data_IF_551218624322
#
_entry.id   IF_551218624322
#
_cell.length_a   1.000
_cell.length_b   1.000
_cell.length_c   1.000
_cell.angle_alpha   90.00
_cell.angle_beta   90.00
_cell.angle_gamma   90.00
#
_symmetry.space_group_name_H-M   'P 1'
#
loop_
_entity.id
_entity.type
_entity.pdbx_description
1 polymer ?
#
# COMPACT_ATOMS: atom_id res chain seq x y z
N UNK A 1 26.62 -8.14 6.03
CA UNK A 1 27.68 -7.01 6.14
C UNK A 1 26.34 -6.09 7.04
N UNK A 2 27.63 -5.18 7.74
CA UNK A 2 27.04 -3.81 8.80
C UNK A 2 26.70 -2.71 7.90
N UNK A 3 25.30 -2.56 7.45
CA UNK A 3 25.06 -1.39 7.33
C UNK A 3 25.43 -0.35 8.20
N UNK A 4 25.99 0.90 7.73
CA UNK A 4 26.79 1.51 8.23
C UNK A 4 26.63 3.48 7.84
N UNK A 5 25.62 4.23 8.60
CA UNK A 5 25.43 5.70 8.60
C UNK A 5 26.17 6.61 9.79
N UNK A 6 26.59 7.56 9.55
CA UNK A 6 27.10 8.68 10.06
C UNK A 6 26.65 9.76 9.88
N UNK A 7 26.34 10.29 11.76
CA UNK A 7 26.13 11.65 11.73
C UNK A 7 27.29 12.65 12.48
N UNK A 8 26.66 13.93 12.11
CA UNK A 8 27.37 14.90 12.73
C UNK A 8 27.06 16.08 12.71
N UNK A 9 27.31 16.99 13.83
CA UNK A 9 26.72 18.91 13.79
C UNK A 9 26.86 19.52 12.53
N UNK A 10 28.51 19.95 12.81
CA UNK A 10 28.90 20.68 12.21
C UNK A 10 29.58 20.52 11.21
N UNK A 11 30.16 20.56 10.11
CA UNK A 11 29.64 21.65 9.07
C UNK A 11 28.22 21.05 8.66
N UNK A 12 27.11 21.54 8.25
CA UNK A 12 26.19 21.12 7.44
C UNK A 12 26.19 21.17 6.07
N UNK A 13 26.64 20.61 5.22
CA UNK A 13 26.93 20.58 3.32
C UNK A 13 25.71 21.11 2.84
N UNK A 14 26.09 21.38 2.05
CA UNK A 14 24.77 22.18 0.98
C UNK A 14 24.93 21.25 -0.56
N UNK A 15 25.58 20.42 -0.54
CA UNK A 15 26.15 19.60 -1.64
C UNK A 15 26.48 18.12 -1.21
N UNK A 16 25.82 17.35 -2.09
CA UNK A 16 27.00 15.81 -1.86
C UNK A 16 28.36 15.64 -1.94
N UNK A 17 28.91 16.30 -2.63
CA UNK A 17 30.06 16.31 -2.50
C UNK A 17 31.04 16.63 -1.43
N UNK A 18 30.02 17.90 -0.94
CA UNK A 18 30.32 18.74 0.79
C UNK A 18 29.97 17.57 1.35
N UNK A 19 29.51 16.86 1.50
CA UNK A 19 28.89 16.31 2.90
C UNK A 19 30.07 14.58 2.33
N UNK A 20 30.53 14.23 1.59
CA UNK A 20 31.64 13.33 1.07
C UNK A 20 32.78 14.01 1.94
N UNK A 21 33.06 15.02 1.26
CA UNK A 21 34.51 16.15 1.53
C UNK A 21 34.00 16.20 3.16
N UNK A 22 33.01 16.30 4.00
CA UNK A 22 32.90 16.99 5.35
C UNK A 22 33.27 15.32 6.14
N UNK A 23 32.90 13.89 5.89
CA UNK A 23 32.82 12.74 6.09
C UNK A 23 34.43 12.46 6.36
N UNK A 24 34.72 12.65 4.98
CA UNK A 24 36.50 12.30 4.89
C UNK A 24 37.65 13.00 6.02
N UNK A 25 37.18 14.37 6.43
CA UNK A 25 37.57 15.13 7.41
C UNK A 25 37.93 15.12 8.87
N UNK A 26 36.41 14.41 8.70
CA UNK A 26 35.97 14.28 10.24
C UNK A 26 35.83 12.94 11.13
N UNK A 27 35.92 12.17 9.93
CA UNK A 27 35.67 10.37 10.59
C UNK A 27 36.55 9.98 11.47
N UNK A 28 38.31 10.39 11.58
CA UNK A 28 39.72 10.11 12.18
C UNK A 28 39.75 11.48 13.55
N UNK A 29 38.84 12.34 13.24
CA UNK A 29 38.95 13.73 14.41
C UNK A 29 38.77 13.35 15.45
N UNK A 30 39.13 13.92 16.51
CA UNK A 30 38.88 14.00 17.72
C UNK A 30 37.19 14.62 18.79
N UNK A 31 36.70 13.94 18.93
CA UNK A 31 35.52 15.08 19.00
C UNK A 31 35.44 15.88 20.52
N UNK A 32 34.80 16.43 20.72
CA UNK A 32 34.22 17.23 22.57
C UNK A 32 33.40 16.98 22.22
N UNK A 33 32.25 16.61 23.53
CA UNK A 33 31.19 16.31 23.91
C UNK A 33 30.01 16.61 23.01
N UNK A 34 29.28 16.21 22.41
CA UNK A 34 28.72 16.40 21.72
C UNK A 34 26.86 16.58 22.60
N UNK A 35 25.88 17.44 23.24
CA UNK A 35 24.94 17.16 23.49
C UNK A 35 24.00 16.64 22.68
N UNK A 36 24.15 17.15 21.77
CA UNK A 36 23.27 16.47 20.64
C UNK A 36 22.42 15.06 20.59
N UNK A 37 24.07 14.62 19.70
CA UNK A 37 24.10 12.77 20.53
C UNK A 37 23.37 12.60 21.74
N UNK A 38 24.09 13.04 22.69
CA UNK A 38 23.65 12.45 23.90
C UNK A 38 21.79 12.58 23.57
N UNK A 39 21.04 13.64 22.96
CA UNK A 39 20.05 14.00 23.28
C UNK A 39 19.47 12.66 22.32
N UNK A 40 20.00 13.21 20.49
CA UNK A 40 19.25 11.66 20.05
C UNK A 40 19.27 9.91 20.60
N UNK A 41 20.27 9.86 21.24
CA UNK A 41 20.40 8.52 21.55
C UNK A 41 19.25 8.64 23.06
N UNK A 42 18.65 9.25 23.48
CA UNK A 42 17.93 9.41 24.35
C UNK A 42 16.49 9.27 23.86
N UNK A 43 16.19 10.17 23.06
CA UNK A 43 14.98 10.12 22.03
C UNK A 43 14.83 8.46 21.35
N UNK A 44 15.93 8.32 20.86
CA UNK A 44 15.69 6.92 19.96
C UNK A 44 15.39 5.64 21.44
N UNK A 45 16.18 5.77 21.85
CA UNK A 45 15.82 4.79 23.69
C UNK A 45 14.59 5.17 23.94
N UNK A 46 13.37 6.17 23.91
CA UNK A 46 12.28 6.31 24.43
C UNK A 46 11.23 5.89 23.17
N UNK A 47 11.47 6.40 22.04
CA UNK A 47 10.95 5.59 20.80
C UNK A 47 10.94 4.09 20.79
N UNK A 48 12.21 3.10 21.28
CA UNK A 48 12.14 1.47 20.94
C UNK A 48 12.54 1.57 22.19
N UNK A 49 12.62 1.29 23.70
CA UNK A 49 12.86 0.65 24.43
C UNK A 49 13.10 -0.48 24.74
N UNK A 50 12.56 -1.62 23.87
CA UNK A 50 12.86 -3.50 23.63
C UNK A 50 14.01 -2.92 23.27
N UNK A 51 14.66 -2.07 21.71
CA UNK A 51 16.22 -2.48 20.96
C UNK A 51 16.89 -1.75 22.16
N UNK A 52 17.03 -1.43 23.45
CA UNK A 52 17.91 -0.79 24.10
C UNK A 52 18.79 -1.86 24.79
N UNK A 53 18.97 -3.32 24.61
CA UNK A 53 19.56 -4.52 25.19
C UNK A 53 20.07 -4.83 23.54
N UNK A 54 20.28 -4.42 22.48
CA UNK A 54 20.48 -4.71 21.61
C UNK A 54 21.58 -3.98 20.65
N UNK A 55 22.18 -3.15 21.48
CA UNK A 55 22.96 -1.90 20.59
C UNK A 55 24.12 -2.57 20.12
N UNK A 56 24.96 -2.40 19.29
CA UNK A 56 26.60 -3.06 19.05
C UNK A 56 27.60 -1.51 19.24
N UNK A 57 26.63 -0.61 18.94
CA UNK A 57 27.94 0.47 19.19
C UNK A 57 26.89 1.82 20.98
N UNK A 58 27.93 2.13 21.39
CA UNK A 58 27.68 2.81 22.56
C UNK A 58 27.15 3.78 21.87
N UNK A 59 25.84 4.08 23.06
CA UNK A 59 25.61 5.50 23.27
C UNK A 59 26.32 6.22 23.77
N UNK A 60 26.60 7.18 23.03
CA UNK A 60 27.59 7.76 23.81
C UNK A 60 26.69 8.67 25.34
N UNK A 61 27.20 8.50 26.78
CA UNK A 61 27.25 8.96 27.52
C UNK A 61 27.83 10.78 27.98
N UNK A 62 27.90 11.13 26.32
CA UNK A 62 28.52 12.40 25.75
C UNK A 62 29.15 12.79 25.51
N UNK A 63 30.34 11.02 25.68
CA UNK A 63 31.85 10.90 25.25
C UNK A 63 31.61 10.20 24.06
N UNK A 64 31.96 10.66 22.88
CA UNK A 64 32.65 10.37 21.41
C UNK A 64 34.38 9.93 21.17
N UNK A 65 35.18 8.87 20.71
CA UNK A 65 36.60 9.24 19.96
C UNK A 65 36.35 10.09 18.50
N UNK A 66 35.36 9.86 18.36
CA UNK A 66 35.04 10.57 16.94
C UNK A 66 34.28 11.79 16.65
N UNK A 67 34.63 12.76 15.81
CA UNK A 67 33.74 14.14 15.64
C UNK A 67 32.49 13.48 14.65
N UNK A 68 32.62 12.37 14.14
CA UNK A 68 31.73 11.83 13.70
C UNK A 68 30.80 10.89 14.62
N UNK A 69 29.42 10.28 14.19
CA UNK A 69 29.00 9.31 15.21
C UNK A 69 28.44 8.12 14.16
N UNK A 70 29.43 7.01 13.85
CA UNK A 70 29.07 6.05 13.27
C UNK A 70 28.41 5.02 13.41
N UNK A 71 26.92 5.06 12.93
CA UNK A 71 26.11 3.80 13.34
C UNK A 71 26.09 2.95 12.62
N UNK A 72 26.02 1.32 12.79
CA UNK A 72 25.90 0.72 12.68
C UNK A 72 24.25 0.48 12.65
N UNK A 73 23.85 -0.26 11.77
CA UNK A 73 22.37 -0.68 11.49
C UNK A 73 22.24 -2.25 11.13
N UNK A 74 21.69 -2.66 12.45
CA UNK A 74 21.27 -4.48 12.18
C UNK A 74 20.29 -4.76 11.31
N UNK A 75 20.40 -5.44 10.32
CA UNK A 75 18.99 -5.95 9.89
C UNK A 75 17.91 -6.11 10.18
N UNK A 76 17.68 -6.99 11.57
CA UNK A 76 17.13 -7.23 12.04
C UNK A 76 15.88 -5.51 13.50
N UNK A 77 16.72 -4.46 13.07
CA UNK A 77 15.86 -3.60 13.16
C UNK A 77 14.78 -3.53 12.48
N UNK A 78 13.40 -3.07 12.92
CA UNK A 78 12.20 -2.55 12.56
C UNK A 78 12.84 -1.10 11.23
N UNK A 79 11.70 -1.51 10.37
CA UNK A 79 11.95 -0.89 8.66
C UNK A 79 11.04 0.43 9.30
N UNK A 80 10.49 1.08 10.57
CA UNK A 80 10.69 2.38 11.05
C UNK A 80 11.71 2.65 11.49
N UNK A 81 12.60 2.12 11.69
CA UNK A 81 13.71 2.80 13.13
C UNK A 81 14.92 3.81 12.18
N UNK A 82 15.00 3.31 10.90
CA UNK A 82 15.99 3.92 9.91
C UNK A 82 15.28 5.67 9.62
N UNK A 83 13.85 5.69 9.12
CA UNK A 83 12.98 7.15 8.95
C UNK A 83 13.69 7.76 10.57
N UNK A 84 12.91 7.12 11.73
CA UNK A 84 12.41 7.83 12.40
C UNK A 84 13.66 8.45 13.46
N UNK A 85 15.20 7.58 12.73
CA UNK A 85 16.72 8.14 13.62
C UNK A 85 16.97 9.52 12.57
N UNK A 86 16.81 9.79 11.44
CA UNK A 86 16.78 10.90 10.53
C UNK A 86 16.05 12.08 11.24
N UNK A 87 14.78 11.60 11.27
CA UNK A 87 13.86 12.87 11.62
C UNK A 87 14.18 13.26 13.27
N UNK A 88 14.62 12.61 13.61
CA UNK A 88 14.71 13.15 15.39
C UNK A 88 16.44 13.35 14.97
N UNK A 89 17.19 13.19 13.80
CA UNK A 89 18.54 13.21 13.92
C UNK A 89 18.82 15.11 13.07
N UNK A 90 18.15 15.37 12.39
CA UNK A 90 17.65 16.26 11.43
C UNK A 90 17.08 17.55 12.51
N UNK A 91 15.91 16.91 13.40
CA UNK A 91 15.01 17.83 14.13
C UNK A 91 16.29 18.69 15.08
N UNK A 92 17.44 17.55 15.28
CA UNK A 92 18.13 18.18 16.49
C UNK A 92 19.68 18.90 15.65
N UNK A 93 19.08 19.56 14.39
CA UNK A 93 20.14 20.04 13.62
C UNK A 93 21.19 19.28 13.68
N UNK A 94 21.47 17.81 13.76
CA UNK A 94 22.35 17.13 12.84
C UNK A 94 22.13 16.50 11.50
N UNK A 95 23.14 16.21 10.68
CA UNK A 95 23.00 15.84 8.94
C UNK A 95 23.61 14.34 9.70
N UNK A 96 22.91 13.37 8.27
CA UNK A 96 22.55 12.04 8.77
C UNK A 96 23.40 11.78 7.19
N UNK A 97 24.86 10.99 7.29
CA UNK A 97 24.99 10.30 5.92
C UNK A 97 24.96 9.08 5.72
N UNK A 98 24.96 8.36 4.26
CA UNK A 98 24.72 7.13 3.78
C UNK A 98 25.21 6.89 2.86
N UNK A 99 26.69 6.10 3.13
CA UNK A 99 27.12 6.12 0.92
C UNK A 99 26.23 5.21 0.76
N UNK A 100 25.67 3.92 1.57
CA UNK A 100 25.04 2.93 0.82
C UNK A 100 24.07 2.96 -0.04
N UNK A 101 22.83 3.97 0.72
CA UNK A 101 22.11 4.65 -0.08
C UNK A 101 22.58 6.13 -1.11
N UNK A 102 23.75 6.53 -1.13
CA UNK A 102 24.03 7.92 -1.68
C UNK A 102 23.29 8.67 -1.07
N UNK A 103 23.33 9.35 0.00
CA UNK A 103 21.91 10.06 0.52
C UNK A 103 22.70 10.70 1.69
N UNK A 104 22.58 12.07 1.78
CA UNK A 104 22.65 12.74 2.73
C UNK A 104 21.96 13.70 3.49
N UNK A 105 21.01 13.23 4.25
CA UNK A 105 19.80 14.15 5.50
C UNK A 105 20.70 15.51 5.93
N UNK A 106 20.09 16.50 5.61
CA UNK A 106 20.40 17.74 6.63
C UNK A 106 19.32 18.55 7.05
N UNK A 107 20.11 19.10 7.80
CA UNK A 107 18.71 20.10 8.59
C UNK A 107 17.97 20.93 7.88
N UNK A 108 16.45 20.62 8.37
CA UNK A 108 15.30 21.16 7.78
C UNK A 108 14.61 19.76 6.44
N UNK A 109 13.96 20.24 5.58
CA UNK A 109 13.41 19.42 5.22
C UNK A 109 14.21 19.09 3.83
N UNK A 110 15.87 18.84 3.71
CA UNK A 110 16.55 18.68 2.78
C UNK A 110 17.14 17.74 2.41
N UNK A 111 17.18 16.94 1.58
CA UNK A 111 18.45 15.50 1.31
C UNK A 111 19.45 15.91 0.33
N UNK A 112 20.44 15.59 -0.02
CA UNK A 112 21.49 15.59 -0.85
C UNK A 112 21.67 14.01 -1.59
N UNK A 113 21.94 14.09 -2.70
CA UNK A 113 22.62 12.93 -3.84
C UNK A 113 23.51 13.63 -4.74
N UNK A 114 24.07 12.35 -5.14
CA UNK A 114 24.56 13.06 -6.92
C UNK A 114 23.91 13.94 -7.78
N UNK A 115 22.06 13.51 -7.19
CA UNK A 115 21.57 14.28 -8.56
C UNK A 115 20.94 15.79 -8.28
N UNK A 116 21.77 16.06 -6.70
CA UNK A 116 21.53 17.59 -6.35
C UNK A 116 20.70 17.63 -4.76
N UNK A 117 20.06 18.98 -4.52
CA UNK A 117 19.60 19.29 -3.34
C UNK A 117 18.27 18.77 -3.66
N UNK A 118 17.58 18.53 -3.05
CA UNK A 118 16.04 17.82 -2.87
C UNK A 118 15.22 18.31 -1.83
N UNK A 119 14.10 18.59 -1.97
CA UNK A 119 13.39 18.75 -0.27
C UNK A 119 12.66 17.38 -0.24
N UNK A 120 12.96 17.34 1.33
CA UNK A 120 12.15 16.15 1.86
C UNK A 120 10.92 16.70 1.88
N UNK A 121 10.13 16.26 0.94
CA UNK A 121 8.82 15.88 1.27
C UNK A 121 8.58 15.02 2.11
N UNK A 122 8.47 15.30 3.00
CA UNK A 122 7.68 14.71 4.21
C UNK A 122 6.17 14.85 4.22
N UNK A 123 5.62 13.92 3.10
CA UNK A 123 4.42 13.93 3.06
C UNK A 123 3.90 13.84 4.31
N UNK A 124 3.02 14.59 5.56
CA UNK A 124 2.41 14.47 6.49
C UNK A 124 2.04 13.16 6.88
N UNK A 125 2.75 12.31 7.02
CA UNK A 125 1.73 11.48 8.08
C UNK A 125 1.22 11.80 8.97
N UNK A 126 0.02 12.07 8.45
CA UNK A 126 -1.55 11.92 9.71
C UNK A 126 -1.04 11.42 10.62
N UNK A 127 -0.84 12.85 12.22
CA UNK A 127 0.02 11.87 12.97
C UNK A 127 -1.25 10.78 13.51
N UNK A 128 -0.60 9.85 13.73
CA UNK A 128 -1.27 8.07 13.68
C UNK A 128 -2.10 8.54 15.43
N UNK A 129 -3.11 7.95 15.41
CA UNK A 129 -3.81 8.15 16.57
C UNK A 129 -3.59 8.06 17.73
N UNK A 130 -3.34 9.02 18.65
CA UNK A 130 -3.24 9.11 20.34
C UNK A 130 -3.22 6.73 20.46
N UNK A 131 -2.45 6.77 21.11
CA UNK A 131 -2.33 5.37 21.18
C UNK A 131 -3.12 5.25 22.89
N UNK A 132 -4.32 4.50 22.36
CA UNK A 132 -5.19 3.56 23.11
C UNK A 132 -4.50 2.56 22.39
N UNK A 133 -3.99 1.61 23.32
CA UNK A 133 -3.01 0.40 23.25
C UNK A 133 -4.23 -0.38 22.17
N UNK A 134 -5.32 -0.07 21.37
CA UNK A 134 -5.95 -1.05 20.52
C UNK A 134 -5.71 -0.46 18.98
N UNK A 135 -6.24 -1.30 18.19
CA UNK A 135 -5.62 -1.68 16.68
C UNK A 135 -6.97 -0.49 16.07
N UNK A 136 -6.52 0.77 15.68
CA UNK A 136 -7.34 1.67 14.90
C UNK A 136 -7.13 1.09 13.27
N UNK A 137 -7.95 0.32 12.90
CA UNK A 137 -7.59 -0.12 11.43
C UNK A 137 -8.37 0.46 10.35
N UNK A 138 -9.00 1.42 10.91
CA UNK A 138 -9.68 2.61 10.19
C UNK A 138 -8.87 4.17 9.98
N UNK A 139 -8.37 4.40 10.76
CA UNK A 139 -7.59 5.84 11.42
C UNK A 139 -6.21 5.21 10.85
N UNK A 140 -5.43 4.43 10.78
CA UNK A 140 -4.42 4.17 10.00
C UNK A 140 -4.28 3.49 8.62
N UNK A 141 -5.65 2.99 7.99
CA UNK A 141 -6.04 2.94 6.84
C UNK A 141 -6.31 4.39 5.78
N UNK A 142 -6.70 5.27 6.39
CA UNK A 142 -6.77 6.73 6.21
C UNK A 142 -5.84 7.27 6.30
N UNK A 143 -4.81 7.06 7.41
CA UNK A 143 -3.26 7.63 7.81
C UNK A 143 -2.24 7.17 6.22
N UNK A 144 -2.79 5.67 6.23
CA UNK A 144 -1.70 5.09 5.57
C UNK A 144 -1.83 5.02 3.41
N UNK A 145 -2.66 4.44 3.66
CA UNK A 145 -3.80 4.36 2.30
C UNK A 145 -4.28 5.32 1.37
N UNK A 146 -4.86 5.87 1.88
CA UNK A 146 -5.87 6.86 1.80
C UNK A 146 -4.81 8.13 1.01
N UNK A 147 -3.93 8.58 1.29
CA UNK A 147 -3.16 9.79 0.82
C UNK A 147 -1.90 9.20 -1.02
N UNK A 148 -2.08 7.64 -0.84
CA UNK A 148 -1.42 7.29 -2.07
C UNK A 148 -2.60 6.82 -3.34
N UNK A 149 -3.84 6.77 -3.01
CA UNK A 149 -5.14 6.87 -3.67
C UNK A 149 -5.82 7.86 -3.95
N UNK A 150 -5.89 8.60 -3.39
CA UNK A 150 -6.70 9.74 -3.53
C UNK A 150 -6.41 10.58 -5.29
N UNK A 151 -4.88 10.64 -5.27
CA UNK A 151 -4.14 11.15 -6.21
C UNK A 151 -5.14 10.85 -7.33
N UNK A 152 -5.72 9.52 -7.67
CA UNK A 152 -6.39 8.25 -8.61
C UNK A 152 -7.86 8.45 -8.67
N UNK A 153 -8.14 9.78 -7.66
CA UNK A 153 -9.80 10.00 -7.44
C UNK A 153 -10.58 8.79 -6.46
N UNK A 154 -9.90 8.00 -5.93
CA UNK A 154 -10.53 7.49 -4.23
C UNK A 154 -10.74 8.27 -3.45
N UNK A 155 -12.08 8.16 -2.94
CA UNK A 155 -12.47 8.71 -1.48
C UNK A 155 -12.32 7.72 -0.45
N UNK A 156 -11.91 7.69 -0.02
CA UNK A 156 -12.50 6.48 1.81
C UNK A 156 -13.67 6.80 1.73
N UNK A 157 -14.57 5.35 2.39
CA UNK A 157 -16.43 5.40 2.82
C UNK A 157 -15.70 4.35 4.26
N UNK A 158 -15.95 4.59 5.29
CA UNK A 158 -15.69 3.89 6.38
C UNK A 158 -17.09 3.81 7.12
N UNK A 159 -17.71 2.37 6.89
CA UNK A 159 -19.14 2.23 7.04
C UNK A 159 -18.78 2.10 9.14
N UNK A 160 -19.84 2.20 9.45
CA UNK A 160 -20.01 1.79 11.07
C UNK A 160 -19.50 0.15 10.95
N UNK A 161 -19.04 -0.10 12.02
CA UNK A 161 -18.21 -1.48 12.21
C UNK A 161 -19.01 -2.91 12.86
N UNK A 162 -19.69 -3.87 12.41
CA UNK A 162 -20.49 -5.03 12.67
C UNK A 162 -19.90 -6.18 13.26
N UNK A 163 -19.95 -6.02 14.96
CA UNK A 163 -19.33 -6.58 15.71
C UNK A 163 -17.83 -7.01 15.01
N UNK A 164 -17.10 -7.80 15.44
CA UNK A 164 -16.01 -8.12 15.10
C UNK A 164 -15.45 -8.05 13.68
N UNK A 165 -16.06 -7.57 12.66
CA UNK A 165 -15.92 -6.82 11.19
C UNK A 165 -15.89 -5.32 11.30
N UNK A 166 -14.71 -5.48 10.36
CA UNK A 166 -14.65 -3.73 10.24
C UNK A 166 -14.61 -3.80 8.61
N UNK A 167 -15.03 -2.77 8.06
CA UNK A 167 -15.08 -2.18 6.54
C UNK A 167 -14.28 -1.34 6.03
N UNK A 168 -13.17 -0.88 5.27
CA UNK A 168 -12.43 -0.02 4.74
C UNK A 168 -12.60 -0.11 2.89
N UNK A 169 -13.31 1.38 2.41
CA UNK A 169 -13.66 1.27 1.21
C UNK A 169 -12.95 2.25 0.57
N UNK A 170 -12.26 1.93 -0.29
CA UNK A 170 -11.75 3.20 -1.39
C UNK A 170 -12.65 3.04 -2.42
N UNK A 171 -13.41 4.08 -3.13
CA UNK A 171 -14.44 4.05 -3.87
C UNK A 171 -13.98 5.15 -4.64
N UNK A 172 -14.12 5.12 -6.12
CA UNK A 172 -14.38 6.52 -7.20
C UNK A 172 -15.42 5.77 -7.98
N UNK A 173 -15.88 7.35 -8.51
CA UNK A 173 -16.63 7.56 -9.75
C UNK A 173 -16.19 7.33 -11.31
N UNK A 174 -16.40 6.75 -12.34
CA UNK A 174 -16.01 6.97 -13.63
C UNK A 174 -17.27 7.22 -14.83
N UNK A 175 -17.03 7.10 -16.19
CA UNK A 175 -17.93 6.98 -17.04
C UNK A 175 -18.68 5.90 -17.21
N UNK A 176 -17.69 4.27 -16.62
CA UNK A 176 -18.50 2.92 -16.75
C UNK A 176 -19.00 2.99 -15.39
N UNK A 177 -18.98 3.48 -14.63
CA UNK A 177 -19.67 3.56 -13.22
C UNK A 177 -18.09 3.64 -11.74
N UNK A 178 -19.17 3.22 -11.29
CA UNK A 178 -18.29 3.19 -9.93
C UNK A 178 -17.43 2.10 -9.58
N UNK A 179 -16.06 2.93 -9.07
CA UNK A 179 -15.14 1.34 -9.18
C UNK A 179 -14.98 1.50 -7.39
N UNK A 180 -14.78 0.31 -6.97
CA UNK A 180 -14.46 -0.01 -5.39
C UNK A 180 -13.68 -1.42 -4.38
N UNK A 181 -12.80 -0.91 -4.20
CA UNK A 181 -11.61 -1.67 -3.45
C UNK A 181 -11.96 -1.24 -1.95
N UNK A 182 -12.45 -2.82 -1.45
CA UNK A 182 -12.94 -3.04 -0.04
C UNK A 182 -11.72 -3.76 0.07
N UNK A 183 -11.63 -3.32 1.77
CA UNK A 183 -10.99 -4.69 2.36
C UNK A 183 -11.68 -5.12 3.65
N UNK A 184 -11.84 -5.95 3.87
CA UNK A 184 -12.78 -6.87 5.25
C UNK A 184 -11.81 -6.95 5.99
N UNK A 185 -11.69 -6.84 7.70
CA UNK A 185 -10.92 -6.98 8.33
C UNK A 185 -12.07 -7.58 8.90
N UNK A 186 -11.05 -8.72 9.94
CA UNK A 186 -12.36 -9.51 10.68
C UNK A 186 -11.13 -10.01 12.32
N UNK A 187 -11.24 -9.72 13.21
CA UNK A 187 -10.42 -9.76 14.55
C UNK A 187 -10.60 -8.94 15.41
N UNK A 188 -9.71 -8.94 16.34
CA UNK A 188 -10.02 -7.82 17.79
C UNK A 188 -8.70 -7.40 18.00
N UNK A 189 -9.47 -6.15 18.38
CA UNK A 189 -8.83 -4.53 18.62
C UNK A 189 -7.64 -4.59 19.21
N UNK A 190 -7.54 -5.68 20.29
CA UNK A 190 -6.46 -6.37 21.21
C UNK A 190 -5.33 -7.09 20.59
N UNK A 191 -5.52 -7.37 19.75
CA UNK A 191 -4.79 -8.52 19.12
C UNK A 191 -4.19 -8.53 17.86
N UNK A 192 -5.05 -8.41 16.90
CA UNK A 192 -4.77 -8.60 15.63
C UNK A 192 -6.18 -9.24 14.06
N UNK A 193 -5.60 -8.78 13.69
CA UNK A 193 -6.85 -8.45 12.02
C UNK A 193 -6.46 -9.39 11.37
N UNK A 194 -7.44 -10.14 10.67
CA UNK A 194 -7.47 -10.87 9.13
C UNK A 194 -7.90 -9.97 8.32
N UNK A 195 -7.20 -9.56 7.08
CA UNK A 195 -7.88 -8.38 5.91
C UNK A 195 -7.98 -9.73 4.91
N UNK A 196 -9.14 -9.12 4.19
CA UNK A 196 -9.46 -9.85 3.00
C UNK A 196 -10.08 -8.36 2.30
N UNK A 197 -9.07 -8.60 0.56
CA UNK A 197 -8.91 -7.88 -0.04
C UNK A 197 -10.11 -8.35 -1.66
N UNK A 198 -11.27 -7.12 -1.50
CA UNK A 198 -12.12 -7.41 -2.81
C UNK A 198 -11.83 -5.96 -3.49
N UNK A 199 -11.75 -6.34 -5.09
CA UNK A 199 -12.06 -5.47 -6.27
C UNK A 199 -13.57 -6.00 -6.74
N UNK A 200 -14.04 -4.56 -7.28
CA UNK A 200 -15.15 -4.69 -8.01
C UNK A 200 -15.65 -3.23 -8.95
N UNK A 201 -16.23 -3.42 -9.91
CA UNK A 201 -16.70 -2.40 -10.67
C UNK A 201 -18.64 -2.39 -10.44
N UNK A 202 -19.16 -1.65 -10.13
CA UNK A 202 -20.63 -1.42 -10.51
C UNK A 202 -20.70 -0.69 -11.60
N UNK A 203 -21.13 -0.92 -12.83
CA UNK A 203 -21.51 -0.07 -14.36
C UNK A 203 -22.60 0.71 -14.03
N UNK A 204 -22.92 1.53 -14.65
CA UNK A 204 -24.11 2.08 -14.94
C UNK A 204 -24.38 1.65 -16.32
N UNK A 205 -25.55 1.13 -15.66
CA UNK A 205 -26.55 0.10 -17.16
C UNK A 205 -27.89 0.65 -17.15
N UNK A 206 -28.30 0.41 -18.58
CA UNK A 206 -30.02 1.62 -18.54
C UNK A 206 -30.83 0.15 -17.40
N UNK A 207 -31.89 1.14 -17.29
CA UNK A 207 -32.74 0.46 -15.92
C UNK A 207 -33.07 -1.30 -16.91
N UNK A 208 -33.59 -1.18 -17.95
CA UNK A 208 -34.35 -2.62 -18.44
C UNK A 208 -33.02 -3.55 -18.47
N UNK A 209 -32.03 -3.03 -18.78
CA UNK A 209 -30.66 -4.30 -18.66
C UNK A 209 -30.40 -4.70 -17.47
N UNK A 210 -30.50 -3.44 -16.20
CA UNK A 210 -29.72 -3.71 -14.93
C UNK A 210 -30.58 -4.58 -14.09
N UNK A 211 -32.36 -4.38 -14.52
CA UNK A 211 -33.22 -5.83 -13.89
C UNK A 211 -32.76 -6.87 -14.17
N UNK A 212 -32.24 -7.19 -15.44
CA UNK A 212 -32.00 -8.47 -16.09
C UNK A 212 -30.31 -8.77 -15.62
N UNK A 213 -29.73 -8.27 -15.13
CA UNK A 213 -28.47 -8.21 -14.22
C UNK A 213 -28.76 -8.62 -12.74
N UNK A 214 -29.61 -8.39 -12.46
CA UNK A 214 -29.75 -8.44 -10.94
C UNK A 214 -30.20 -9.81 -10.53
N UNK A 215 -29.17 -10.07 -8.91
CA UNK A 215 -28.21 -9.26 -8.04
C UNK A 215 -27.05 -8.99 -8.90
N UNK A 216 -26.78 -9.65 -9.72
CA UNK A 216 -25.34 -9.91 -10.25
C UNK A 216 -24.84 -8.43 -11.12
N UNK A 217 -25.34 -7.05 -10.34
CA UNK A 217 -25.04 -6.05 -11.09
C UNK A 217 -23.24 -5.69 -10.83
N UNK A 218 -22.35 -6.25 -9.82
CA UNK A 218 -20.76 -6.14 -9.82
C UNK A 218 -19.96 -6.93 -10.84
N UNK A 219 -19.13 -6.34 -10.93
CA UNK A 219 -17.72 -7.29 -11.51
C UNK A 219 -16.52 -7.33 -10.85
N UNK A 220 -16.44 -8.29 -10.48
CA UNK A 220 -15.42 -8.64 -9.30
C UNK A 220 -14.16 -8.68 -10.08
N UNK A 221 -13.32 -8.16 -9.43
CA UNK A 221 -11.60 -8.65 -10.14
C UNK A 221 -10.87 -9.90 -8.89
N UNK A 222 -10.70 -10.35 -9.73
CA UNK A 222 -10.14 -11.84 -9.46
C UNK A 222 -8.48 -11.10 -8.76
N UNK A 223 -7.99 -11.30 -7.74
CA UNK A 223 -6.67 -11.47 -7.55
C UNK A 223 -6.08 -12.61 -7.01
N UNK A 224 -4.91 -13.41 -7.52
CA UNK A 224 -4.71 -14.12 -7.35
C UNK A 224 -3.40 -14.34 -6.60
N UNK A 225 -2.69 -13.09 -6.70
CA UNK A 225 -1.46 -13.13 -6.26
C UNK A 225 -1.01 -11.27 -5.87
N UNK A 226 -0.52 -11.27 -5.19
CA UNK A 226 -0.31 -9.92 -4.48
C UNK A 226 1.58 -9.94 -3.77
N UNK A 227 2.40 -9.63 -4.59
CA UNK A 227 3.63 -10.40 -3.98
C UNK A 227 4.18 -9.26 -3.06
N UNK A 228 3.92 -8.11 -2.76
CA UNK A 228 4.30 -7.46 -2.23
C UNK A 228 3.71 -7.24 -0.54
N UNK A 229 2.46 -8.24 -0.41
CA UNK A 229 2.15 -8.31 0.94
C UNK A 229 1.68 -9.74 0.98
N UNK A 230 2.26 -10.67 0.23
CA UNK A 230 2.80 -12.10 0.56
C UNK A 230 3.17 -12.32 2.29
N UNK A 231 3.88 -11.81 2.55
CA UNK A 231 4.69 -11.56 4.07
C UNK A 231 3.55 -11.78 4.90
N UNK A 232 2.46 -11.22 4.30
CA UNK A 232 1.23 -11.33 5.90
C UNK A 232 0.48 -12.58 5.49
N UNK A 233 0.96 -13.18 4.24
CA UNK A 233 -0.58 -14.59 4.09
C UNK A 233 -1.01 -15.33 5.09
N UNK A 234 -2.18 -15.62 5.53
CA UNK A 234 -2.78 -16.15 6.38
C UNK A 234 -3.80 -16.66 6.09
N UNK A 235 -2.98 -18.57 6.82
CA UNK A 235 -3.91 -19.80 5.82
C UNK A 235 -4.36 -19.78 4.75
N UNK A 236 -3.00 -19.54 3.73
CA UNK A 236 -2.95 -19.98 2.01
C UNK A 236 -3.42 -21.22 2.02
N UNK A 237 -4.24 -21.33 0.99
CA UNK A 237 -4.78 -23.15 0.59
C UNK A 237 -4.69 -22.75 -0.99
N UNK A 238 -3.43 -23.40 -1.95
CA UNK A 238 -3.13 -23.33 -3.14
C UNK A 238 -4.26 -24.01 -3.86
N UNK A 239 -5.31 -24.80 -3.44
CA UNK A 239 -6.60 -25.36 -3.54
C UNK A 239 -7.85 -24.04 -3.61
N UNK A 240 -7.50 -22.84 -3.04
CA UNK A 240 -8.44 -21.74 -3.08
C UNK A 240 -7.38 -20.41 -3.54
N UNK A 241 -6.99 -20.47 -4.68
CA UNK A 241 -5.77 -19.10 -4.47
C UNK A 241 -6.22 -17.90 -4.21
N UNK A 242 -7.56 -17.73 -4.43
CA UNK A 242 -8.42 -16.33 -4.55
C UNK A 242 -8.89 -15.40 -3.27
N UNK A 243 -8.65 -16.89 -2.81
CA UNK A 243 -9.04 -16.93 -1.31
C UNK A 243 -8.21 -16.51 -0.09
N UNK A 244 -7.80 -15.25 -0.19
CA UNK A 244 -6.78 -15.11 0.86
C UNK A 244 -6.99 -13.83 1.77
N UNK A 245 -6.54 -14.15 3.04
CA UNK A 245 -6.18 -13.46 4.32
C UNK A 245 -5.12 -13.12 4.69
N UNK A 246 -4.94 -12.16 5.26
CA UNK A 246 -3.47 -11.53 5.36
C UNK A 246 -3.52 -11.13 6.90
N UNK A 247 -2.51 -11.56 7.92
CA UNK A 247 -2.91 -11.14 8.99
C UNK A 247 -1.97 -10.11 9.26
N UNK A 248 -2.58 -9.06 10.02
CA UNK A 248 -1.52 -8.06 10.77
C UNK A 248 -2.44 -7.87 11.88
N UNK A 249 -0.49 -8.03 12.75
CA UNK A 249 -0.40 -8.36 14.14
C UNK A 249 -0.12 -6.91 14.99
N UNK A 250 -0.96 -6.70 15.91
CA UNK A 250 -0.80 -5.41 16.67
C UNK A 250 -0.47 -3.99 15.87
N UNK A 251 -0.40 -3.16 16.76
CA UNK A 251 0.21 -1.94 15.10
C UNK A 251 0.96 -1.75 14.75
N UNK A 252 2.30 -2.17 15.18
CA UNK A 252 3.01 -2.09 14.17
C UNK A 252 3.32 -3.07 12.83
N UNK A 253 2.43 -3.82 13.15
CA UNK A 253 2.15 -5.40 12.00
C UNK A 253 0.96 -4.88 10.94
N UNK A 254 0.31 -3.64 11.51
CA UNK A 254 -0.81 -3.25 10.90
C UNK A 254 -0.54 -2.04 10.05
N UNK A 255 0.50 -1.46 10.43
CA UNK A 255 1.44 -0.47 10.24
C UNK A 255 2.35 -0.70 8.24
N UNK A 256 2.90 -1.80 8.79
CA UNK A 256 3.69 -2.50 7.83
C UNK A 256 2.98 -3.22 6.30
N UNK A 257 1.45 -4.23 6.94
CA UNK A 257 0.62 -4.22 6.31
C UNK A 257 0.20 -3.45 5.12
N UNK A 258 -0.45 -1.89 5.87
CA UNK A 258 -1.11 -1.11 5.20
C UNK A 258 -0.21 -0.25 4.26
N UNK A 259 0.82 -0.18 4.33
CA UNK A 259 2.14 -0.05 3.80
C UNK A 259 2.54 -0.50 2.76
N UNK A 260 2.82 -1.84 2.81
CA UNK A 260 3.02 -2.58 1.68
C UNK A 260 1.45 -2.86 0.65
N UNK A 261 0.28 -2.83 1.39
CA UNK A 261 -0.96 -2.65 0.78
C UNK A 261 -1.12 -1.47 -0.61
N UNK A 262 -0.60 -0.44 0.17
CA UNK A 262 -1.25 0.88 -0.62
C UNK A 262 0.22 0.50 -1.79
N UNK A 263 1.05 0.30 -1.47
CA UNK A 263 2.32 0.04 -2.66
C UNK A 263 1.70 -1.18 -3.58
N UNK A 264 1.36 -1.98 -3.46
CA UNK A 264 0.47 -2.82 -4.33
C UNK A 264 -0.35 -2.45 -4.83
N UNK A 265 -1.64 -1.91 -4.21
CA UNK A 265 -2.52 -1.35 -4.94
C UNK A 265 -1.63 0.01 -5.75
N UNK A 266 -1.38 0.61 -5.76
CA UNK A 266 -0.44 1.75 -6.46
C UNK A 266 0.07 0.78 -8.09
N UNK A 267 1.03 -0.14 -7.43
CA UNK A 267 1.68 -0.41 -8.58
C UNK A 267 0.69 -1.79 -9.59
N UNK A 268 0.04 -2.40 -9.39
CA UNK A 268 -0.77 -3.28 -9.85
C UNK A 268 -2.03 -3.15 -9.90
N UNK A 269 -2.95 -2.66 -8.78
CA UNK A 269 -4.74 -2.35 -8.91
C UNK A 269 -4.93 -1.68 -9.64
N UNK A 270 -4.42 -0.17 -9.36
CA UNK A 270 -4.64 1.37 -9.74
C UNK A 270 -4.88 0.94 -11.12
N UNK A 271 -3.55 0.48 -12.15
CA UNK A 271 -3.39 0.68 -13.25
C UNK A 271 -4.32 0.46 -14.10
N UNK A 272 -4.92 -1.55 -13.72
CA UNK A 272 -6.21 -2.00 -14.21
C UNK A 272 -6.64 -1.36 -13.92
N UNK A 273 -7.44 -0.54 -12.77
CA UNK A 273 -8.59 0.00 -12.79
C UNK A 273 -8.78 1.53 -13.57
N UNK A 274 -7.57 2.02 -13.85
CA UNK A 274 -7.58 3.51 -14.55
C UNK A 274 -7.84 3.12 -16.39
N UNK A 275 -7.19 1.71 -16.29
CA UNK A 275 -7.61 1.47 -17.80
C UNK A 275 -9.09 0.69 -18.09
N UNK A 276 -10.12 0.52 -17.06
CA UNK A 276 -11.49 0.25 -16.75
C UNK A 276 -12.28 1.78 -16.66
N UNK A 277 -12.11 2.99 -17.27
CA UNK A 277 -12.65 3.96 -16.52
C UNK A 277 -13.52 4.37 -17.64
N UNK A 278 -13.93 3.62 -18.74
CA UNK A 278 -14.87 3.92 -19.70
C UNK A 278 -15.51 2.51 -20.03
N UNK A 279 -16.64 2.21 -20.96
CA UNK A 279 -17.16 1.21 -21.50
C UNK A 279 -15.88 0.57 -22.21
N UNK A 280 -15.57 1.05 -23.54
CA UNK A 280 -15.09 0.86 -24.44
C UNK A 280 -13.17 0.55 -24.13
N UNK A 281 -12.74 0.58 -23.04
CA UNK A 281 -11.67 0.53 -22.58
C UNK A 281 -11.74 -1.15 -21.53
N UNK A 282 -12.92 -0.53 -20.96
CA UNK A 282 -13.29 -1.96 -20.07
C UNK A 282 -13.64 -3.39 -21.08
N UNK A 283 -14.38 -2.97 -22.16
CA UNK A 283 -14.63 -4.12 -23.22
C UNK A 283 -13.41 -4.89 -24.06
N UNK A 284 -12.53 -3.65 -24.04
CA UNK A 284 -10.74 -4.08 -24.54
C UNK A 284 -9.93 -4.78 -23.21
N UNK A 285 -10.21 -4.31 -22.56
CA UNK A 285 -9.50 -5.17 -21.25
C UNK A 285 -10.28 -6.66 -21.18
N UNK A 286 -11.69 -6.61 -21.02
CA UNK A 286 -11.90 -7.97 -20.87
C UNK A 286 -11.63 -9.40 -22.04
N UNK A 287 -11.27 -8.68 -23.02
CA UNK A 287 -10.97 -9.72 -24.70
C UNK A 287 -9.50 -9.99 -24.31
N UNK A 288 -8.42 -9.01 -23.78
CA UNK A 288 -7.03 -8.99 -23.96
C UNK A 288 -6.77 -10.14 -22.59
N UNK A 289 -5.26 -10.50 -22.80
CA UNK A 289 -4.92 -11.24 -22.17
C UNK A 289 -4.72 -11.03 -20.50
N UNK A 290 -5.30 -11.97 -19.66
CA UNK A 290 -5.13 -11.20 -18.28
C UNK A 290 -3.77 -11.29 -17.74
N UNK A 291 -3.88 -9.44 -17.08
CA UNK A 291 -2.88 -8.89 -16.71
C UNK A 291 -2.32 -9.72 -15.13
N UNK A 292 -1.60 -10.88 -15.20
CA UNK A 292 -1.23 -11.64 -14.51
C UNK A 292 -0.24 -10.04 -13.33
N UNK A 293 -1.04 -10.42 -11.82
CA UNK A 293 -2.11 -11.52 -11.54
C UNK A 293 -3.67 -10.98 -11.33
N UNK A 294 -4.18 -10.07 -11.86
CA UNK A 294 -4.88 -9.68 -11.84
C UNK A 294 -6.24 -9.64 -12.47
N UNK A 295 -7.05 -10.44 -13.07
CA UNK A 295 -8.54 -10.63 -13.81
C UNK A 295 -9.93 -10.08 -13.47
N UNK A 296 -10.58 -10.06 -14.28
CA UNK A 296 -11.82 -9.94 -14.63
C UNK A 296 -12.76 -11.20 -14.30
N UNK A 297 -13.67 -11.32 -13.34
CA UNK A 297 -14.31 -12.11 -13.11
C UNK A 297 -15.65 -12.64 -14.56
N UNK A 298 -15.67 -13.02 -15.27
CA UNK A 298 -16.67 -13.68 -16.22
C UNK A 298 -18.71 -13.58 -15.47
N UNK A 299 -18.51 -12.30 -15.60
CA UNK A 299 -20.46 -11.93 -14.62
C UNK A 299 -21.27 -11.42 -16.06
N UNK A 300 -22.57 -11.11 -15.00
CA UNK A 300 -23.68 -11.22 -16.39
C UNK A 300 -22.95 -9.80 -16.49
N UNK A 301 -22.98 -8.95 -16.23
CA UNK A 301 -22.54 -7.19 -15.81
C UNK A 301 -21.30 -7.10 -16.95
N UNK A 302 -21.06 -8.18 -17.78
CA UNK A 302 -19.66 -8.13 -18.44
C UNK A 302 -20.64 -8.43 -19.60
N UNK A 303 -21.41 -8.95 -20.17
CA UNK A 303 -22.66 -9.14 -21.12
C UNK A 303 -23.25 -8.31 -21.71
N UNK A 304 -24.15 -7.38 -20.56
CA UNK A 304 -24.79 -6.16 -20.27
C UNK A 304 -23.39 -4.94 -20.79
N UNK A 305 -22.61 -4.83 -20.66
CA UNK A 305 -21.94 -3.52 -21.09
C UNK A 305 -21.44 -3.90 -22.69
N UNK A 306 -21.33 -4.90 -23.15
CA UNK A 306 -21.11 -5.84 -24.46
C UNK A 306 -22.35 -5.37 -25.21
N UNK A 307 -23.48 -5.55 -24.92
CA UNK A 307 -25.19 -5.54 -25.28
C UNK A 307 -25.50 -4.33 -25.50
N UNK A 308 -25.22 -3.15 -24.43
CA UNK A 308 -24.64 -1.72 -24.72
C UNK A 308 -24.14 -0.90 -25.25
N UNK A 309 -23.00 -1.35 -25.56
CA UNK A 309 -22.01 -1.22 -26.61
C UNK A 309 -22.25 -1.71 -27.91
N UNK A 310 -23.39 -2.64 -28.42
CA UNK A 310 -23.55 -3.20 -29.50
C UNK A 310 -22.69 -3.78 -30.27
N UNK A 311 -22.21 -4.51 -29.47
CA UNK A 311 -20.81 -5.59 -29.84
C UNK A 311 -21.75 -6.98 -30.41
N UNK A 312 -20.75 -6.90 -32.11
CA UNK A 312 -21.86 -7.99 -32.83
C UNK A 312 -21.02 -9.61 -31.91
N UNK A 313 -20.61 -9.18 -31.45
CA UNK A 313 -19.81 -10.89 -31.43
C UNK A 313 -20.66 -11.35 -29.97
N UNK A 314 -21.37 -11.14 -29.38
CA UNK A 314 -22.22 -11.18 -28.29
C UNK A 314 -22.37 -12.58 -27.42
N UNK A 315 -22.22 -13.28 -29.11
CA UNK A 315 -22.68 -15.06 -28.31
C UNK A 315 -21.26 -15.45 -28.60
N UNK A 316 -20.46 -15.18 -29.23
CA UNK A 316 -18.86 -15.50 -28.76
C UNK A 316 -18.38 -15.26 -27.34
N UNK A 317 -18.76 -13.78 -26.91
CA UNK A 317 -18.33 -13.79 -25.50
C UNK A 317 -19.18 -14.29 -24.44
N UNK A 318 -20.67 -14.48 -24.83
CA UNK A 318 -21.31 -15.80 -23.73
C UNK A 318 -21.01 -16.90 -23.82
N UNK A 319 -20.25 -18.05 -24.92
CA UNK A 319 -19.54 -18.78 -24.36
C UNK A 319 -18.45 -18.79 -24.34
N UNK A 320 -17.34 -18.08 -24.10
CA UNK A 320 -16.11 -17.84 -23.30
C UNK A 320 -16.56 -17.68 -21.88
N UNK A 321 -17.75 -16.83 -21.29
CA UNK A 321 -17.91 -16.88 -20.10
C UNK A 321 -18.50 -17.79 -20.00
N UNK A 322 -19.06 -18.49 -20.27
CA UNK A 322 -19.67 -19.93 -20.31
C UNK A 322 -18.90 -21.14 -19.39
N UNK A 323 -17.76 -20.97 -20.55
CA UNK A 323 -16.33 -21.69 -20.35
C UNK A 323 -15.98 -21.39 -19.06
N UNK A 324 -15.29 -20.20 -18.83
CA UNK A 324 -14.83 -19.80 -17.60
C UNK A 324 -15.74 -20.14 -16.43
N UNK A 325 -16.58 -19.94 -16.47
CA UNK A 325 -17.90 -20.28 -15.16
C UNK A 325 -18.04 -21.82 -15.31
N UNK A 326 -17.86 -22.53 -16.17
CA UNK A 326 -17.64 -23.94 -15.78
C UNK A 326 -16.50 -24.51 -15.07
N UNK A 327 -15.39 -23.73 -15.11
CA UNK A 327 -13.90 -24.31 -14.74
C UNK A 327 -14.33 -23.80 -13.07
N UNK A 328 -15.47 -23.15 -12.84
CA UNK A 328 -15.22 -22.40 -11.47
C UNK A 328 -16.48 -22.88 -10.33
N UNK A 329 -17.10 -24.16 -10.95
CA UNK A 329 -18.15 -24.92 -10.66
C UNK A 329 -19.79 -24.28 -10.20
N UNK A 330 -19.58 -23.32 -11.10
CA UNK A 330 -21.09 -22.14 -11.19
C UNK A 330 -22.04 -22.83 -11.64
N UNK A 331 -23.64 -22.22 -11.22
CA UNK A 331 -24.84 -22.82 -12.34
C UNK A 331 -25.13 -22.55 -13.11
N UNK A 332 -24.71 -22.82 -14.83
CA UNK A 332 -25.08 -22.08 -16.06
C UNK A 332 -26.71 -21.65 -16.31
N UNK A 333 -27.32 -22.47 -15.49
CA UNK A 333 -29.04 -22.11 -16.07
C UNK A 333 -29.27 -20.81 -15.89
N UNK A 334 -29.08 -20.14 -14.50
CA UNK A 334 -29.50 -18.91 -14.23
C UNK A 334 -28.73 -18.00 -15.39
N UNK A 335 -27.84 -17.95 -15.97
CA UNK A 335 -27.24 -17.16 -17.02
C UNK A 335 -27.35 -17.09 -18.30
N UNK A 336 -27.90 -18.86 -18.71
CA UNK A 336 -28.54 -18.80 -20.34
C UNK A 336 -29.70 -17.93 -20.33
N UNK A 337 -30.48 -18.07 -19.26
CA UNK A 337 -32.12 -17.34 -19.12
C UNK A 337 -31.79 -15.78 -19.40
N UNK A 338 -31.03 -15.42 -18.30
CA UNK A 338 -30.31 -13.71 -18.30
C UNK A 338 -29.53 -13.22 -19.64
N UNK A 339 -29.37 -14.30 -20.54
CA UNK A 339 -28.42 -13.90 -21.46
C UNK A 339 -29.24 -13.73 -23.05
N UNK A 340 -30.72 -14.84 -22.79
CA UNK A 340 -31.55 -14.61 -23.77
C UNK A 340 -33.24 -13.70 -23.33
N UNK A 341 -32.86 -13.37 -22.21
CA UNK A 341 -33.10 -12.33 -22.23
C UNK A 341 -32.81 -10.76 -22.60
N UNK A 342 -31.33 -10.71 -22.52
CA UNK A 342 -30.54 -9.63 -22.88
C UNK A 342 -30.79 -9.43 -24.46
N UNK A 343 -30.73 -10.81 -25.15
CA UNK A 343 -30.78 -11.16 -26.68
C UNK A 343 -32.39 -10.20 -27.16
N UNK A 344 -33.42 -10.76 -26.37
CA UNK A 344 -35.00 -10.17 -26.59
C UNK A 344 -35.17 -8.90 -26.49
N UNK A 345 -34.36 -7.84 -25.51
CA UNK A 345 -34.26 -6.43 -25.37
C UNK A 345 -33.68 -5.97 -27.16
N UNK A 346 -32.54 -6.71 -27.35
CA UNK A 346 -31.93 -6.16 -28.86
C UNK A 346 -32.57 -5.79 -29.84
N UNK A 347 -33.79 -7.05 -30.38
CA UNK A 347 -34.73 -6.96 -31.21
C UNK A 347 -36.31 -6.00 -30.79
N UNK A 348 -36.69 -5.26 -29.53
CA UNK A 348 -37.55 -4.67 -29.32
C UNK A 348 -36.94 -2.73 -29.32
#
# INVERSE_FOLDING_TARGET
MSYVIHLWDQPTPATWMEAQAVLARQVDQPAPSNPRFVELARRIHAFMPELASHWTLDAPNGVLDEMVWSLGLASTLPDNFYPHLIDEAVALGLSVYDEQAGECFVPGPWRLSEAGRERLVHRPIAAPPVPSGLIDVQGRFRALVLPRLQPHGFVLETPPPRGNQVLTQLVRHTLLGEQCILVEWRGDAASDYVASLFCSITPVLPEPVAKICAPQTRIPFEVVDTPQINAFLHRFSPAKPTSRGYLASGVAGLDRFLSALASWLQAELVPVLDQCKTREDFLAYDLAEPRHPIYVRAYLANLALAHCAGVPDLDARFDQLMLRRRAQGMNPAQMAAAFEALRSLRNT
#
